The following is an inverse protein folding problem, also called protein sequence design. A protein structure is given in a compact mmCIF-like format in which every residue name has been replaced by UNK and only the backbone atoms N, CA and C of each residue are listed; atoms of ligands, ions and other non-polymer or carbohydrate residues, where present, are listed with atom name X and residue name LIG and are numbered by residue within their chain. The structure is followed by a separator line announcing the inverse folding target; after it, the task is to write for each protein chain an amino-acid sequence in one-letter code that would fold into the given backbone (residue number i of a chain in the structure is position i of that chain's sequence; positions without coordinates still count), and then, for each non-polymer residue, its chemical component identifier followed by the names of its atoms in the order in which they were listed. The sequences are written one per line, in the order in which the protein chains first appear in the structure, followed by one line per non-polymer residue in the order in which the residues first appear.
data_IF_364004391963
#
_entry.id   IF_364004391963
#
_cell.length_a   1.000
_cell.length_b   1.000
_cell.length_c   1.000
_cell.angle_alpha   90.00
_cell.angle_beta   90.00
_cell.angle_gamma   90.00
#
_symmetry.space_group_name_H-M   'P 1'
#
loop_
_entity.id
_entity.type
_entity.pdbx_description
1 polymer ?
#
# COMPACT_ATOMS: atom_id res chain seq x y z
N UNK A 1 10.43 -36.92 -60.71
CA UNK A 1 9.57 -35.86 -60.56
C UNK A 1 9.00 -36.27 -58.91
N UNK A 2 10.37 -35.24 -57.88
CA UNK A 2 10.27 -35.14 -56.49
C UNK A 2 9.36 -34.06 -55.80
N UNK A 3 8.68 -34.15 -54.97
CA UNK A 3 7.53 -32.88 -54.95
C UNK A 3 8.17 -33.15 -53.59
N UNK A 4 8.70 -31.82 -53.22
CA UNK A 4 9.44 -31.20 -51.81
C UNK A 4 8.39 -30.68 -51.08
N UNK A 5 7.46 -31.06 -50.17
CA UNK A 5 6.84 -30.71 -49.28
C UNK A 5 7.60 -29.80 -48.16
N UNK A 6 7.22 -28.35 -48.56
CA UNK A 6 7.80 -27.67 -47.41
C UNK A 6 7.21 -27.29 -46.77
N UNK A 7 7.37 -27.97 -45.56
CA UNK A 7 6.26 -27.52 -44.14
C UNK A 7 7.09 -26.01 -43.37
N UNK A 8 6.34 -25.06 -43.52
CA UNK A 8 6.34 -24.16 -42.88
C UNK A 8 5.79 -24.15 -41.34
N UNK A 9 6.67 -23.86 -40.46
CA UNK A 9 6.42 -24.40 -39.28
C UNK A 9 6.15 -22.88 -38.84
N UNK A 10 4.84 -22.41 -38.66
CA UNK A 10 4.72 -20.88 -38.18
C UNK A 10 4.47 -20.55 -36.28
N UNK A 11 5.56 -20.31 -36.32
CA UNK A 11 6.03 -19.54 -35.05
C UNK A 11 5.02 -18.76 -34.56
N UNK A 12 3.97 -19.53 -33.90
CA UNK A 12 2.62 -18.60 -33.06
C UNK A 12 3.68 -18.47 -31.79
N UNK A 13 3.90 -16.62 -31.70
CA UNK A 13 4.42 -16.26 -30.83
C UNK A 13 3.04 -15.43 -29.52
N UNK A 14 2.67 -16.74 -28.71
CA UNK A 14 1.93 -15.83 -27.66
C UNK A 14 2.65 -14.80 -27.26
N UNK A 15 2.22 -13.50 -27.15
CA UNK A 15 2.36 -12.25 -26.41
C UNK A 15 1.35 -12.66 -25.01
N UNK A 16 1.68 -13.03 -24.24
CA UNK A 16 1.11 -12.92 -23.04
C UNK A 16 0.95 -11.41 -22.58
N UNK A 17 0.14 -11.16 -22.86
CA UNK A 17 -0.31 -9.59 -22.60
C UNK A 17 -0.85 -9.72 -20.62
N UNK A 18 -0.16 -9.72 -19.86
CA UNK A 18 -0.78 -9.72 -18.03
C UNK A 18 -1.30 -8.51 -17.87
N UNK A 19 -2.56 -8.89 -18.08
CA UNK A 19 -3.49 -7.76 -17.41
C UNK A 19 -3.27 -6.74 -16.29
N UNK A 20 -2.60 -5.65 -16.46
CA UNK A 20 -2.37 -4.62 -15.66
C UNK A 20 -3.20 -4.38 -14.62
N UNK A 21 -3.93 -5.52 -13.58
CA UNK A 21 -5.15 -5.19 -13.04
C UNK A 21 -4.92 -3.39 -12.45
N UNK A 22 -5.95 -2.93 -13.09
CA UNK A 22 -6.54 -1.37 -12.81
C UNK A 22 -6.46 -1.70 -11.29
N UNK A 23 -5.95 -0.83 -10.51
CA UNK A 23 -6.50 -0.64 -8.80
C UNK A 23 -7.77 -1.20 -8.69
N UNK A 24 -8.27 -2.24 -8.58
CA UNK A 24 -9.77 -2.47 -8.04
C UNK A 24 -10.06 -1.49 -7.36
N UNK A 25 -11.14 -0.58 -7.22
CA UNK A 25 -12.01 0.52 -6.77
C UNK A 25 -12.01 0.54 -5.42
N UNK A 26 -12.35 -1.20 -5.25
CA UNK A 26 -12.23 -1.29 -3.54
C UNK A 26 -11.39 -1.93 -2.82
N UNK A 27 -9.69 -1.39 -3.19
CA UNK A 27 -8.52 -1.55 -2.56
C UNK A 27 -8.23 -0.44 -1.53
N UNK A 28 -9.09 0.28 -1.21
CA UNK A 28 -9.40 1.68 -0.28
C UNK A 28 -10.27 1.22 0.81
N UNK A 29 -11.11 -0.06 0.69
CA UNK A 29 -12.04 -0.59 1.64
C UNK A 29 -11.22 -1.66 2.45
N UNK A 30 -12.15 -1.08 3.95
CA UNK A 30 -11.27 -1.97 4.91
C UNK A 30 -10.26 -1.35 5.63
N UNK A 31 -9.06 -1.71 6.76
CA UNK A 31 -8.86 -1.95 7.67
C UNK A 31 -7.52 -2.33 7.16
N UNK A 32 -6.18 -1.22 6.91
CA UNK A 32 -4.84 -1.71 6.34
C UNK A 32 -4.29 -1.61 7.81
N UNK A 33 -3.91 -2.54 8.12
CA UNK A 33 -3.06 -2.47 9.37
C UNK A 33 -1.46 -2.66 9.35
N UNK A 34 -0.37 -1.90 9.89
CA UNK A 34 0.82 -2.16 9.36
C UNK A 34 1.34 -3.15 10.49
N UNK A 35 1.90 -3.82 8.79
CA UNK A 35 2.85 -4.98 9.81
C UNK A 35 4.19 -4.90 9.15
N UNK A 36 4.57 -4.03 8.71
CA UNK A 36 6.29 -3.80 8.51
C UNK A 36 6.31 -2.23 8.52
N UNK A 37 7.48 -1.97 9.05
CA UNK A 37 7.53 -0.30 9.06
C UNK A 37 9.88 -0.36 8.52
N UNK A 38 10.37 0.06 7.64
CA UNK A 38 11.42 0.37 7.55
C UNK A 38 11.87 -1.09 7.53
N UNK A 39 11.26 -2.13 6.90
CA UNK A 39 11.62 -3.97 6.34
C UNK A 39 11.74 -4.64 7.32
N UNK A 40 11.56 -3.55 8.29
CA UNK A 40 11.01 -4.05 10.22
C UNK A 40 10.01 -4.29 10.38
N UNK A 41 9.79 -6.13 10.65
CA UNK A 41 8.33 -6.73 11.18
C UNK A 41 7.46 -5.59 12.12
N UNK A 42 6.47 -5.48 12.29
CA UNK A 42 5.64 -4.88 13.17
C UNK A 42 4.77 -6.04 14.05
N UNK A 43 5.00 -5.80 15.38
CA UNK A 43 3.95 -6.98 16.20
C UNK A 43 2.60 -6.39 16.16
N UNK A 44 1.92 -7.73 15.64
CA UNK A 44 0.33 -6.98 15.77
C UNK A 44 -0.21 -7.74 17.07
N UNK A 45 -0.84 -6.66 17.79
CA UNK A 45 -1.64 -7.28 19.20
C UNK A 45 -3.29 -7.81 18.33
N UNK A 46 -3.65 -8.91 19.00
CA UNK A 46 -4.55 -9.49 18.88
C UNK A 46 -5.49 -8.30 19.05
N UNK A 47 -5.93 -7.35 19.74
CA UNK A 47 -6.70 -5.72 19.66
C UNK A 47 -6.01 -5.11 18.24
N UNK A 48 -7.17 -5.51 16.84
CA UNK A 48 -6.48 -4.37 15.70
C UNK A 48 -6.81 -3.08 16.52
N UNK A 49 -7.85 -2.39 16.87
CA UNK A 49 -7.93 -1.20 17.23
C UNK A 49 -6.38 -0.49 17.45
N UNK A 50 -5.66 -1.27 18.72
CA UNK A 50 -4.31 -0.99 19.15
C UNK A 50 -3.22 -0.97 18.38
N UNK A 51 -3.19 -1.65 17.37
CA UNK A 51 -2.24 -1.97 16.08
C UNK A 51 -2.36 -0.75 15.30
N UNK A 52 -1.23 0.25 14.87
CA UNK A 52 -1.19 1.01 13.96
C UNK A 52 -1.72 1.01 12.51
N UNK A 53 -2.70 1.61 12.04
CA UNK A 53 -3.36 1.47 10.73
C UNK A 53 -3.97 2.38 10.14
N UNK A 54 -4.22 2.79 8.93
CA UNK A 54 -4.89 3.38 8.00
C UNK A 54 -6.37 2.73 7.25
N UNK A 55 -7.31 3.74 7.31
CA UNK A 55 -8.53 3.28 6.95
C UNK A 55 -8.80 4.82 5.91
N UNK A 56 -8.98 4.33 4.79
CA UNK A 56 -9.13 4.84 3.74
C UNK A 56 -10.50 5.78 3.34
N UNK A 57 -11.14 6.65 3.57
CA UNK A 57 -12.51 7.07 3.11
C UNK A 57 -12.17 7.65 1.69
N UNK A 58 -12.37 7.06 0.39
CA UNK A 58 -12.46 7.05 -1.00
C UNK A 58 -13.73 8.62 -1.52
N UNK A 59 -14.07 8.35 -1.06
CA UNK A 59 -15.79 9.66 -1.23
C UNK A 59 -14.94 10.86 -0.63
N UNK A 60 -14.20 11.55 0.27
CA UNK A 60 -13.59 12.74 0.27
C UNK A 60 -12.32 12.68 0.58
N UNK A 61 -11.80 12.19 -0.33
CA UNK A 61 -10.22 11.55 -0.38
C UNK A 61 -9.61 11.68 0.91
N UNK A 62 -10.05 11.32 1.97
CA UNK A 62 -9.62 11.69 3.53
C UNK A 62 -9.61 10.12 4.07
N UNK A 63 -8.59 10.10 4.94
CA UNK A 63 -8.24 9.10 5.62
C UNK A 63 -8.29 9.45 7.43
N UNK A 64 -8.11 7.89 8.38
CA UNK A 64 -8.24 7.97 9.24
C UNK A 64 -7.38 6.69 9.89
N UNK A 65 -7.11 6.72 11.23
CA UNK A 65 -6.81 5.50 11.27
C UNK A 65 -5.88 5.77 13.28
N UNK A 66 -4.95 5.10 13.33
CA UNK A 66 -4.29 4.95 14.43
C UNK A 66 -2.92 5.22 14.61
N UNK A 67 -2.19 5.69 14.77
CA UNK A 67 -0.52 5.74 14.41
C UNK A 67 0.28 4.77 15.50
N UNK A 68 -0.37 3.81 16.50
CA UNK A 68 0.64 3.44 17.64
C UNK A 68 0.02 4.31 19.27
N UNK A 69 -0.08 5.29 19.05
CA UNK A 69 -0.26 5.58 20.15
C UNK A 69 -1.50 6.76 20.10
N UNK A 70 -1.35 7.89 19.30
CA UNK A 70 -2.79 8.49 18.66
C UNK A 70 -3.26 8.44 17.82
N UNK A 71 -4.72 8.78 17.66
CA UNK A 71 -5.47 8.89 15.83
C UNK A 71 -4.74 9.42 15.64
N UNK A 72 -4.92 9.29 14.36
CA UNK A 72 -4.34 10.36 13.04
C UNK A 72 -5.39 10.64 11.85
N UNK A 73 -5.18 11.23 11.29
CA UNK A 73 -6.29 11.60 10.38
C UNK A 73 -5.92 13.16 9.40
N UNK A 74 -6.49 12.78 7.54
CA UNK A 74 -5.44 13.50 6.55
C UNK A 74 -6.43 13.28 5.36
N UNK A 75 -5.43 14.26 4.31
CA UNK A 75 -6.34 13.35 3.14
C UNK A 75 -5.08 13.25 2.30
N UNK A 76 -5.58 12.39 1.05
CA UNK A 76 -4.65 11.56 0.39
C UNK A 76 -5.05 12.15 -1.39
N UNK A 77 -3.84 12.01 -2.02
CA UNK A 77 -4.11 11.84 -3.61
C UNK A 77 -3.53 10.31 -3.56
N UNK A 78 -4.18 10.36 -5.10
CA UNK A 78 -3.87 8.87 -5.59
C UNK A 78 -4.04 8.60 -7.06
N UNK A 79 -2.96 8.16 -8.02
CA UNK A 79 -2.89 7.78 -9.36
C UNK A 79 -2.60 6.62 -9.65
N UNK A 80 -2.48 6.18 -10.75
CA UNK A 80 -2.22 4.75 -10.91
C UNK A 80 -1.28 3.92 -10.03
N UNK A 81 -0.19 4.44 -9.59
CA UNK A 81 0.94 4.35 -9.09
C UNK A 81 1.51 4.93 -7.70
N UNK A 82 0.84 6.35 -8.12
CA UNK A 82 1.42 6.98 -6.94
C UNK A 82 0.63 7.53 -6.03
N UNK A 83 0.85 7.91 -5.09
CA UNK A 83 0.16 8.03 -3.33
C UNK A 83 0.52 9.60 -2.68
N UNK A 84 0.00 10.09 -2.23
CA UNK A 84 0.53 11.06 -1.63
C UNK A 84 -0.39 11.56 -0.27
N UNK A 85 0.54 11.55 1.09
CA UNK A 85 -0.64 11.63 2.17
C UNK A 85 -0.67 13.46 2.47
N UNK A 86 -1.49 13.97 2.88
CA UNK A 86 -1.74 15.74 3.03
C UNK A 86 -2.34 15.82 4.35
N UNK A 87 -1.58 17.08 4.99
CA UNK A 87 -2.94 17.09 6.29
C UNK A 87 -2.85 16.48 7.16
N UNK A 88 -1.28 15.93 7.34
CA UNK A 88 -1.28 14.84 8.78
C UNK A 88 -1.69 15.29 10.35
N UNK A 89 -3.11 14.88 10.69
CA UNK A 89 -3.30 15.51 12.05
C UNK A 89 -3.23 14.42 12.99
N UNK A 90 -2.07 14.00 14.16
CA UNK A 90 -2.23 13.69 15.27
C UNK A 90 -2.57 14.03 16.52
N UNK A 91 -3.03 13.84 16.96
CA UNK A 91 -3.54 14.29 18.52
C UNK A 91 -2.31 13.46 19.56
N UNK A 92 -1.61 14.84 20.18
CA UNK A 92 -0.60 14.33 21.09
C UNK A 92 -0.58 14.05 22.14
N UNK A 93 -1.10 12.71 22.79
CA UNK A 93 -1.22 12.69 24.20
C UNK A 93 0.37 12.07 24.26
N UNK A 94 0.38 12.16 25.62
CA UNK A 94 2.17 11.65 25.90
C UNK A 94 1.61 10.21 26.05
N UNK A 95 2.28 9.65 25.28
CA UNK A 95 2.36 8.24 24.82
C UNK A 95 3.82 7.40 25.39
N UNK A 96 4.29 6.55 25.76
CA UNK A 96 5.58 5.48 25.73
C UNK A 96 6.20 5.88 24.58
N UNK A 97 5.73 5.27 23.55
CA UNK A 97 5.95 4.73 22.33
C UNK A 97 5.72 6.23 20.89
N UNK A 98 6.68 7.42 21.68
CA UNK A 98 6.62 8.32 20.74
C UNK A 98 7.95 7.98 19.50
N UNK A 99 9.01 6.99 19.69
CA UNK A 99 9.63 7.25 18.64
C UNK A 99 8.81 6.83 17.66
N UNK A 100 8.01 5.21 17.89
CA UNK A 100 7.55 4.51 16.63
C UNK A 100 6.26 5.58 16.33
N UNK A 101 5.27 5.90 16.70
CA UNK A 101 4.17 6.51 16.00
C UNK A 101 5.44 7.83 15.34
N UNK A 102 6.19 8.86 15.35
CA UNK A 102 7.06 9.72 14.85
C UNK A 102 7.78 9.06 13.85
N UNK A 103 7.87 7.76 13.55
CA UNK A 103 8.87 7.22 12.46
C UNK A 103 7.81 6.93 11.57
N UNK A 104 6.28 6.06 12.16
CA UNK A 104 5.48 6.12 10.59
C UNK A 104 4.45 7.09 10.52
N UNK A 105 4.28 8.42 11.14
CA UNK A 105 4.12 9.71 10.47
C UNK A 105 4.48 10.08 9.76
N UNK A 106 6.50 9.98 9.82
CA UNK A 106 7.47 10.84 9.43
C UNK A 106 7.55 10.02 7.42
N UNK A 107 7.36 8.63 7.99
CA UNK A 107 7.03 7.36 6.76
C UNK A 107 5.98 8.04 5.69
N UNK A 108 5.03 7.76 6.51
CA UNK A 108 3.51 8.09 5.80
C UNK A 108 3.68 9.62 5.44
N UNK A 109 4.14 10.51 5.32
CA UNK A 109 4.80 11.99 4.89
C UNK A 109 5.28 11.66 3.47
N UNK A 110 6.58 10.91 3.74
CA UNK A 110 7.08 11.01 2.52
C UNK A 110 7.00 9.90 1.35
N UNK A 111 5.87 8.98 1.73
CA UNK A 111 6.14 7.85 0.50
C UNK A 111 5.14 8.81 -0.47
N UNK A 112 5.50 8.24 -1.97
CA UNK A 112 5.08 8.99 -3.28
C UNK A 112 4.54 7.66 -4.24
N UNK A 113 4.70 6.75 -3.73
CA UNK A 113 4.52 5.40 -4.86
C UNK A 113 3.42 4.44 -3.94
N UNK A 114 2.83 3.46 -4.75
CA UNK A 114 2.18 2.19 -3.91
C UNK A 114 2.35 1.18 -4.60
N UNK A 115 2.06 -0.06 -4.24
CA UNK A 115 1.73 -0.91 -5.13
C UNK A 115 1.29 -1.77 -4.28
N UNK A 116 -0.02 -2.71 -4.58
CA UNK A 116 -1.13 -3.50 -4.32
C UNK A 116 -0.95 -4.84 -4.58
N UNK A 117 -0.32 -6.27 -3.84
CA UNK A 117 -0.71 -7.30 -4.23
C UNK A 117 -1.03 -8.36 -3.48
N UNK A 118 -2.35 -8.60 -3.59
CA UNK A 118 -3.56 -9.17 -3.30
C UNK A 118 -3.91 -8.01 -1.78
N UNK A 119 -3.77 -8.76 -0.52
CA UNK A 119 -4.28 -7.98 0.60
C UNK A 119 -3.15 -6.98 1.38
N UNK A 120 -2.24 -6.79 0.51
CA UNK A 120 -1.00 -6.28 0.68
C UNK A 120 -0.38 -4.89 0.18
N UNK A 121 -0.74 -3.80 1.00
CA UNK A 121 -0.45 -2.35 -0.11
C UNK A 121 1.24 -2.21 0.85
N UNK A 122 2.20 -1.98 -0.16
CA UNK A 122 3.32 -1.97 -0.14
C UNK A 122 3.33 0.20 -0.24
N UNK A 123 3.46 1.28 0.62
CA UNK A 123 3.92 2.16 0.81
C UNK A 123 5.25 2.39 0.59
N UNK A 124 5.86 3.06 -0.50
CA UNK A 124 6.75 3.07 -0.97
C UNK A 124 7.84 5.23 -1.19
N UNK A 125 9.03 5.26 -0.71
CA UNK A 125 9.40 6.44 -1.37
C UNK A 125 10.46 6.34 -2.65
N UNK A 126 9.69 6.71 -3.87
CA UNK A 126 10.09 6.33 -5.26
C UNK A 126 10.32 4.33 -5.13
N UNK A 127 11.36 3.54 -5.17
CA UNK A 127 11.72 2.65 -5.46
C UNK A 127 12.05 1.98 -3.79
N UNK A 128 11.88 2.46 -2.73
CA UNK A 128 12.33 1.65 -1.57
C UNK A 128 10.87 1.85 -0.54
N UNK A 129 10.86 0.71 -0.47
CA UNK A 129 9.24 0.35 0.16
C UNK A 129 10.01 0.68 1.76
N UNK A 130 9.09 1.31 2.21
CA UNK A 130 9.09 2.57 4.03
C UNK A 130 7.89 1.53 4.31
N UNK A 131 7.26 0.74 4.08
CA UNK A 131 6.40 0.30 4.84
C UNK A 131 5.02 -0.74 4.33
N UNK A 132 4.54 -1.82 4.76
CA UNK A 132 3.57 -2.63 4.45
C UNK A 132 2.27 -2.58 5.35
N UNK A 133 1.40 -2.89 4.78
CA UNK A 133 0.30 -2.58 5.31
C UNK A 133 -0.48 -4.15 5.04
N UNK A 134 -1.64 -4.32 5.92
CA UNK A 134 -2.13 -5.87 5.93
C UNK A 134 -3.82 -5.62 5.73
N UNK A 135 -4.54 -5.67 4.99
CA UNK A 135 -5.97 -5.55 5.09
C UNK A 135 -6.82 -6.44 5.79
N UNK A 136 -7.31 -6.32 6.59
CA UNK A 136 -8.12 -6.83 7.74
C UNK A 136 -9.70 -6.73 7.97
#
# INVERSE_FOLDING_TARGET
MKIICVALFSLVFLFSCSPKLSPDQNWAEGKWVLIELKQVPVQISGNLEKNAHIVFLPSSKSYQGFGGCNGINGTYTIGTSSIKFISLASRLAGCPDVPFEATFLSMLKNVNKYSLDGNVLSLKKGNTVEMKLQRK
#
